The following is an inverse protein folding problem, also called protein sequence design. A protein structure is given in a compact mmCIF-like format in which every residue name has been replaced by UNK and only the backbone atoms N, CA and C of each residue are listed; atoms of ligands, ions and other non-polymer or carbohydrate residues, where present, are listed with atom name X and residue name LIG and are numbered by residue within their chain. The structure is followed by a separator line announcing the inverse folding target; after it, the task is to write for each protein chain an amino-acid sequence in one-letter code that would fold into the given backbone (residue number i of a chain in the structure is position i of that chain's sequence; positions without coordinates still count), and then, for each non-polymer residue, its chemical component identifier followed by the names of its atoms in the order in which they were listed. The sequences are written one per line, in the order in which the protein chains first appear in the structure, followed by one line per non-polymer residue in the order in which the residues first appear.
data_IF_311450520017
#
_entry.id   IF_311450520017
#
_cell.length_a   1.000
_cell.length_b   1.000
_cell.length_c   1.000
_cell.angle_alpha   90.00
_cell.angle_beta   90.00
_cell.angle_gamma   90.00
#
_symmetry.space_group_name_H-M   'P 1'
#
loop_
_entity.id
_entity.type
_entity.pdbx_description
1 polymer ?
#
# COMPACT_ATOMS: atom_id res chain seq x y z
N UNK A 1 8.97 2.11 -5.76
CA UNK A 1 9.19 0.52 -4.87
C UNK A 1 8.15 -0.62 -4.63
N UNK A 2 6.82 0.30 -4.55
CA UNK A 2 5.97 -0.65 -4.12
C UNK A 2 5.17 -0.52 -6.04
N UNK A 3 4.15 -1.15 -5.62
CA UNK A 3 2.66 -1.00 -6.61
C UNK A 3 1.52 -1.79 -6.17
N UNK A 4 0.25 -1.72 -7.00
CA UNK A 4 -0.80 -2.47 -6.41
C UNK A 4 -1.18 -3.95 -5.99
N UNK A 5 0.28 -4.98 -5.92
CA UNK A 5 0.04 -6.01 -5.67
C UNK A 5 1.38 -6.32 -4.64
N UNK A 6 1.97 -5.37 -4.15
CA UNK A 6 2.81 -5.69 -3.14
C UNK A 6 2.51 -4.49 -1.88
N UNK A 7 2.32 -4.71 -0.48
CA UNK A 7 3.05 -4.02 0.74
C UNK A 7 3.32 -3.02 0.56
N UNK A 8 2.79 -1.66 1.00
CA UNK A 8 3.39 -0.19 0.62
C UNK A 8 4.62 -0.06 1.27
N UNK A 9 5.80 0.52 0.75
CA UNK A 9 7.10 0.49 0.87
C UNK A 9 7.49 1.17 2.71
N UNK A 10 6.25 2.42 3.02
CA UNK A 10 6.78 2.42 4.08
C UNK A 10 5.82 1.46 5.41
N UNK A 11 5.03 0.45 4.96
CA UNK A 11 4.55 -0.63 5.77
C UNK A 11 5.62 -1.97 5.77
N UNK A 12 6.26 -2.11 4.70
CA UNK A 12 7.44 -2.88 4.28
C UNK A 12 8.82 -2.43 5.26
N UNK A 13 8.79 -1.45 5.14
CA UNK A 13 10.43 -1.03 6.17
C UNK A 13 9.73 0.42 7.23
N UNK A 14 9.15 -0.18 8.50
CA UNK A 14 8.57 0.82 9.22
C UNK A 14 9.80 1.86 9.80
N UNK A 15 9.59 3.14 9.52
CA UNK A 15 10.52 4.27 10.09
C UNK A 15 11.07 4.59 9.22
N UNK A 16 11.34 3.51 7.55
CA UNK A 16 12.64 4.15 6.92
C UNK A 16 11.94 4.18 5.25
N UNK A 17 10.43 4.17 5.31
CA UNK A 17 9.34 4.81 4.02
C UNK A 17 10.25 5.77 3.84
N UNK A 18 10.38 7.02 4.08
CA UNK A 18 11.17 7.85 2.82
C UNK A 18 12.38 7.74 2.40
N UNK A 19 13.21 7.11 3.66
CA UNK A 19 14.75 6.83 2.94
C UNK A 19 15.04 5.95 1.86
N UNK A 20 13.78 5.06 2.05
CA UNK A 20 13.57 4.26 0.75
C UNK A 20 12.99 5.13 -0.78
N UNK A 21 12.29 5.79 -0.66
CA UNK A 21 11.43 6.38 -1.84
C UNK A 21 12.97 7.81 -2.00
N UNK A 22 13.49 8.00 -0.98
CA UNK A 22 14.86 8.98 -1.44
C UNK A 22 16.22 8.01 -2.32
N UNK A 23 16.23 7.13 -1.53
CA UNK A 23 17.09 5.78 -2.02
C UNK A 23 16.47 5.71 -3.69
N UNK A 24 15.45 5.25 -3.71
CA UNK A 24 14.87 5.42 -5.37
C UNK A 24 14.86 6.16 -6.36
N UNK A 25 15.19 7.51 -6.09
CA UNK A 25 14.96 8.69 -6.78
C UNK A 25 16.97 9.18 -6.93
N UNK A 26 17.47 8.75 -5.86
CA UNK A 26 19.04 9.17 -5.98
C UNK A 26 19.76 8.23 -6.70
N UNK A 27 19.24 6.77 -6.99
CA UNK A 27 19.79 5.68 -7.89
C UNK A 27 19.88 6.11 -9.01
N UNK A 28 20.89 5.93 -10.12
CA UNK A 28 21.18 5.99 -11.87
C UNK A 28 20.16 5.05 -12.03
N UNK A 29 19.30 6.31 -12.98
CA UNK A 29 18.17 5.34 -13.76
C UNK A 29 16.49 5.56 -13.81
N UNK A 30 15.62 5.59 -14.01
CA UNK A 30 14.40 5.79 -13.88
C UNK A 30 13.70 5.75 -12.51
N UNK A 31 13.43 6.75 -11.92
CA UNK A 31 12.89 6.37 -10.41
C UNK A 31 11.18 6.31 -10.63
N UNK A 32 10.53 5.08 -10.12
CA UNK A 32 9.46 4.70 -10.35
C UNK A 32 8.45 4.56 -8.80
N UNK A 33 7.82 5.39 -8.85
CA UNK A 33 6.97 5.74 -7.47
C UNK A 33 5.23 5.35 -7.97
N UNK A 34 5.34 4.59 -6.34
CA UNK A 34 3.30 3.90 -6.25
C UNK A 34 2.81 5.15 -5.77
N UNK A 35 1.58 5.72 -5.98
CA UNK A 35 0.74 6.67 -5.46
C UNK A 35 0.55 6.23 -4.05
N UNK A 36 1.08 7.67 -3.38
CA UNK A 36 0.80 7.71 -1.77
C UNK A 36 2.69 7.35 -1.14
N UNK A 37 3.27 6.85 -2.10
CA UNK A 37 4.57 6.60 -1.92
C UNK A 37 5.61 7.68 -1.23
N UNK A 38 5.06 9.14 -2.11
CA UNK A 38 5.39 10.48 -1.85
C UNK A 38 5.26 11.21 -1.05
N UNK A 39 3.74 10.73 -0.24
CA UNK A 39 3.30 11.10 1.05
C UNK A 39 3.65 10.10 2.05
N UNK A 40 4.19 9.06 1.98
CA UNK A 40 4.41 8.43 3.02
C UNK A 40 3.31 7.01 3.70
N UNK A 41 2.81 6.93 2.25
CA UNK A 41 1.31 5.91 3.02
C UNK A 41 1.60 4.74 3.41
N UNK A 42 1.03 4.40 4.43
CA UNK A 42 0.78 3.06 5.26
C UNK A 42 0.07 1.95 4.65
N UNK A 43 -0.11 0.93 4.32
CA UNK A 43 -1.33 0.22 4.68
C UNK A 43 -2.63 0.23 5.61
N UNK A 44 -3.48 -0.01 4.90
CA UNK A 44 -4.41 -0.25 6.09
C UNK A 44 -5.14 -2.20 6.27
N UNK A 45 -4.34 -2.34 7.20
CA UNK A 45 -4.86 -3.81 7.61
C UNK A 45 -6.05 -4.23 8.29
N UNK A 46 -6.91 -3.35 8.53
CA UNK A 46 -7.89 -3.53 9.23
C UNK A 46 -9.32 -3.31 8.49
N UNK A 47 -9.15 -3.64 7.14
CA UNK A 47 -10.30 -4.39 6.29
C UNK A 47 -10.53 -5.34 6.73
N UNK A 48 -11.86 -5.46 6.68
CA UNK A 48 -13.29 -6.49 7.22
C UNK A 48 -12.84 -7.63 6.02
N UNK A 49 -13.50 -8.93 6.29
CA UNK A 49 -13.25 -9.97 4.89
C UNK A 49 -14.95 -9.65 4.33
N UNK A 50 -15.64 -8.26 4.76
CA UNK A 50 -16.74 -8.24 4.28
C UNK A 50 -16.94 -6.80 3.09
N UNK A 51 -15.80 -6.01 3.48
CA UNK A 51 -15.22 -4.79 2.18
C UNK A 51 -13.95 -5.31 1.85
N UNK A 52 -13.38 -6.54 2.12
CA UNK A 52 -12.58 -6.76 1.18
C UNK A 52 -12.93 -7.14 -0.69
N UNK A 53 -12.74 -6.53 -1.78
CA UNK A 53 -12.74 -6.56 -2.86
C UNK A 53 -11.53 -7.38 -3.77
N UNK A 54 -10.69 -7.37 -3.12
CA UNK A 54 -9.88 -8.14 -3.84
C UNK A 54 -10.02 -9.85 -3.88
N UNK A 55 -10.10 -9.99 -5.74
CA UNK A 55 -10.58 -11.48 -6.03
C UNK A 55 -9.80 -12.39 -5.47
N UNK A 56 -8.56 -12.66 -5.10
CA UNK A 56 -7.35 -13.05 -4.38
C UNK A 56 -8.29 -13.47 -3.53
N UNK A 57 -8.07 -12.70 -2.34
CA UNK A 57 -8.61 -12.85 -1.02
C UNK A 57 -10.10 -13.07 -0.92
N UNK A 58 -10.73 -12.75 -1.75
CA UNK A 58 -12.47 -13.82 -1.59
C UNK A 58 -12.02 -15.00 -2.00
N UNK A 59 -11.31 -15.55 -2.82
CA UNK A 59 -11.43 -16.95 -2.79
C UNK A 59 -10.35 -18.15 -1.79
N UNK A 60 -9.04 -16.85 -1.51
CA UNK A 60 -8.42 -17.42 -0.27
C UNK A 60 -9.84 -17.69 1.35
N UNK A 61 -10.87 -17.07 1.32
CA UNK A 61 -11.82 -17.30 2.41
C UNK A 61 -11.42 -16.53 3.65
N UNK A 62 -12.56 -16.44 4.65
CA UNK A 62 -12.76 -15.48 5.48
C UNK A 62 -11.42 -15.81 6.47
N UNK A 63 -10.72 -17.20 6.64
CA UNK A 63 -9.51 -17.08 7.56
C UNK A 63 -8.23 -16.65 6.91
N UNK A 64 -8.08 -16.59 5.73
CA UNK A 64 -7.07 -16.56 4.85
C UNK A 64 -6.74 -15.07 4.15
N UNK A 65 -7.87 -14.28 4.14
CA UNK A 65 -8.28 -13.40 3.22
C UNK A 65 -6.71 -11.87 3.33
N UNK A 66 -6.74 -11.86 4.75
CA UNK A 66 -5.76 -10.90 5.12
C UNK A 66 -4.45 -10.84 4.77
N UNK A 67 -4.17 -12.44 4.46
CA UNK A 67 -2.57 -12.84 4.19
C UNK A 67 -2.32 -13.15 2.73
N UNK A 68 -3.97 -12.95 2.03
CA UNK A 68 -4.17 -12.94 0.23
C UNK A 68 -4.34 -11.30 -0.29
N UNK A 69 -4.96 -10.48 0.68
CA UNK A 69 -5.47 -9.32 0.01
C UNK A 69 -4.49 -8.29 -0.65
N UNK A 70 -4.43 -7.77 -1.38
CA UNK A 70 -3.54 -6.25 -1.88
C UNK A 70 -4.68 -5.17 -2.11
N UNK A 71 -6.04 -4.99 -0.86
CA UNK A 71 -6.09 -3.88 -0.47
C UNK A 71 -5.89 -3.07 0.38
N UNK A 72 -5.43 -3.31 1.20
CA UNK A 72 -4.60 -2.25 2.47
C UNK A 72 -4.09 -1.56 1.51
N UNK A 73 -3.04 -1.89 0.03
CA UNK A 73 -2.04 -0.91 -0.53
C UNK A 73 -2.85 -0.29 -1.54
N UNK A 74 -4.26 -0.77 -1.80
CA UNK A 74 -5.21 0.21 -2.61
C UNK A 74 -6.04 1.10 -2.21
N UNK A 75 -6.47 1.36 -0.70
CA UNK A 75 -6.59 2.44 -0.41
C UNK A 75 -7.03 3.64 -0.65
N UNK A 76 -7.89 4.52 -1.00
CA UNK A 76 -8.21 5.80 -2.05
C UNK A 76 -7.04 6.58 -1.69
N UNK A 77 -6.18 7.25 -2.20
CA UNK A 77 -4.75 8.36 -2.37
C UNK A 77 -5.55 9.58 -0.88
N UNK A 78 -5.27 9.70 0.10
CA UNK A 78 -5.34 10.73 1.33
C UNK A 78 -4.59 12.20 0.43
N UNK A 79 -5.79 12.76 -0.27
CA UNK A 79 -5.53 14.15 -0.73
C UNK A 79 -5.42 15.61 0.36
N UNK A 80 -6.34 15.47 1.44
CA UNK A 80 -6.64 16.33 2.69
C UNK A 80 -7.18 15.78 3.64
N UNK A 81 -7.54 16.05 5.05
CA UNK A 81 -8.38 15.83 5.94
C UNK A 81 -9.87 15.90 5.83
N UNK A 82 -10.47 15.96 4.16
CA UNK A 82 -11.71 16.32 4.50
C UNK A 82 -12.34 14.58 4.51
N UNK A 83 -13.74 14.34 4.58
CA UNK A 83 -14.01 13.01 4.43
C UNK A 83 -14.09 12.24 3.09
N UNK A 84 -13.19 11.09 3.26
CA UNK A 84 -12.52 10.38 1.90
C UNK A 84 -11.95 11.01 1.32
N UNK A 85 -10.98 11.69 1.80
CA UNK A 85 -9.88 12.43 0.83
C UNK A 85 -8.80 12.05 1.03
#
# INVERSE_FOLDING_TARGET
MGNHDVARTASRYPGRGEQMTMLAMMLPGVAVTYYGEEIGMVDKRDISFEDTQDPQACLAGKDKYQQASRDPNRTPMQWDDSINA
#
